data_IF_288772584929
#
_entry.id   IF_288772584929
#
_cell.length_a   1.000
_cell.length_b   1.000
_cell.length_c   1.000
_cell.angle_alpha   90.00
_cell.angle_beta   90.00
_cell.angle_gamma   90.00
#
_symmetry.space_group_name_H-M   'P 1'
#
loop_
_entity.id
_entity.type
_entity.pdbx_description
1 polymer ?
#
# COMPACT_ATOMS: atom_id res chain seq x y z
N UNK A 1 10.09 -0.19 -5.41
CA UNK A 1 10.18 -0.09 -4.17
C UNK A 1 9.04 0.77 -3.48
N UNK A 2 8.65 -0.58 -2.73
CA UNK A 2 7.26 0.18 -1.88
C UNK A 2 7.17 1.18 -1.22
N UNK A 3 6.14 2.03 -1.59
CA UNK A 3 5.91 3.58 -1.00
C UNK A 3 6.24 3.50 0.36
N UNK A 4 6.39 3.58 1.20
CA UNK A 4 6.46 4.40 2.15
C UNK A 4 4.96 4.27 3.15
N UNK A 5 4.28 4.91 1.93
CA UNK A 5 2.73 4.44 2.03
C UNK A 5 2.22 3.25 2.73
N UNK A 6 2.89 2.17 1.66
CA UNK A 6 2.51 0.50 2.20
C UNK A 6 3.21 0.43 3.86
N UNK A 7 4.40 0.32 3.96
CA UNK A 7 4.90 0.29 4.90
C UNK A 7 3.85 0.58 6.38
N UNK A 8 3.12 2.09 6.36
CA UNK A 8 2.69 2.55 7.13
C UNK A 8 1.33 2.36 7.41
N UNK A 9 0.73 1.88 5.89
CA UNK A 9 -0.61 0.75 5.49
C UNK A 9 -0.66 0.11 6.29
N UNK A 10 0.73 -1.15 6.55
CA UNK A 10 0.74 -2.48 6.84
C UNK A 10 1.14 -1.62 8.32
N UNK A 11 1.45 -0.64 8.97
CA UNK A 11 1.73 -0.67 10.33
C UNK A 11 0.16 -0.16 11.26
N UNK A 12 -0.45 0.19 10.49
CA UNK A 12 -2.05 0.85 10.87
C UNK A 12 -3.26 -0.18 10.77
N UNK A 13 -2.46 -1.15 9.21
CA UNK A 13 -3.72 -2.14 8.69
C UNK A 13 -4.26 -2.46 9.60
N UNK A 14 -3.37 -2.93 10.39
CA UNK A 14 -4.15 -4.00 11.77
C UNK A 14 -5.38 -3.88 12.81
N UNK A 15 -5.48 -2.37 12.68
CA UNK A 15 -6.15 -1.66 13.35
C UNK A 15 -7.32 -1.21 12.64
N UNK A 16 -7.20 -1.12 11.07
CA UNK A 16 -8.21 -1.00 10.47
C UNK A 16 -8.92 -2.16 10.58
N UNK A 17 -8.14 -3.26 9.81
CA UNK A 17 -8.66 -4.46 9.94
C UNK A 17 -9.46 -5.56 10.88
N UNK A 18 -9.00 -5.65 12.27
CA UNK A 18 -9.33 -5.73 13.27
C UNK A 18 -11.20 -4.83 13.72
N UNK A 19 -10.76 -3.32 13.01
CA UNK A 19 -12.38 -2.64 13.61
C UNK A 19 -12.78 -3.07 12.52
N UNK A 20 -12.77 -3.08 11.09
CA UNK A 20 -14.13 -3.38 10.33
C UNK A 20 -14.56 -5.13 10.76
N UNK A 21 -13.12 -5.86 10.66
CA UNK A 21 -13.82 -7.19 11.26
C UNK A 21 -14.70 -7.22 12.17
N UNK A 22 -14.84 -6.47 13.77
CA UNK A 22 -15.47 -5.83 14.12
C UNK A 22 -16.72 -5.97 14.37
N UNK A 23 -16.40 -4.78 13.47
CA UNK A 23 -17.66 -4.20 13.49
C UNK A 23 -18.96 -4.93 12.22
N UNK A 24 -18.48 -5.36 10.83
CA UNK A 24 -19.26 -6.30 10.02
C UNK A 24 -18.99 -7.87 10.47
N UNK A 25 -18.88 -8.30 11.79
CA UNK A 25 -18.85 -9.44 12.15
C UNK A 25 -17.83 -10.77 11.01
N UNK A 26 -17.10 -10.04 10.51
CA UNK A 26 -16.25 -10.52 9.60
C UNK A 26 -15.17 -11.44 10.46
N UNK A 27 -14.51 -12.66 9.75
CA UNK A 27 -12.83 -12.97 10.07
C UNK A 27 -12.10 -11.96 9.82
N UNK A 28 -10.97 -11.65 10.49
CA UNK A 28 -9.58 -10.78 10.15
C UNK A 28 -9.14 -10.94 8.79
N UNK A 29 -9.03 -12.01 8.52
CA UNK A 29 -8.28 -12.43 7.10
C UNK A 29 -9.38 -12.01 5.93
N UNK A 30 -10.88 -11.87 6.34
CA UNK A 30 -11.90 -11.65 5.26
C UNK A 30 -11.87 -10.05 5.22
N UNK A 31 -11.71 -9.54 6.38
CA UNK A 31 -11.56 -8.08 6.32
C UNK A 31 -10.44 -7.38 5.14
N UNK A 32 -9.39 -8.05 5.43
CA UNK A 32 -7.93 -8.38 4.80
C UNK A 32 -8.11 -8.60 3.77
N UNK A 33 -8.88 -9.58 3.14
CA UNK A 33 -9.14 -9.85 1.54
C UNK A 33 -10.35 -8.27 0.93
N UNK A 34 -11.00 -8.09 1.72
CA UNK A 34 -11.93 -7.31 1.08
C UNK A 34 -11.07 -5.88 1.06
N UNK A 35 -10.55 -5.42 1.73
CA UNK A 35 -9.67 -4.12 1.91
C UNK A 35 -8.87 -4.32 0.32
N UNK A 36 -7.87 -5.44 0.29
CA UNK A 36 -7.41 -5.73 -1.44
C UNK A 36 -7.92 -5.97 -1.85
N UNK A 37 -9.23 -6.57 -2.32
CA UNK A 37 -9.93 -6.63 -3.50
C UNK A 37 -10.58 -5.57 -4.05
N UNK A 38 -10.83 -4.24 -2.98
CA UNK A 38 -10.83 -2.94 -3.45
C UNK A 38 -10.29 -2.34 -3.72
N UNK A 39 -8.88 -2.14 -3.22
CA UNK A 39 -7.69 -1.53 -3.47
C UNK A 39 -7.65 -0.61 -5.08
N UNK A 40 -8.05 -2.23 -6.18
CA UNK A 40 -7.73 -1.59 -7.06
C UNK A 40 -9.01 -0.32 -7.72
N UNK A 41 -9.84 -0.39 -7.26
CA UNK A 41 -10.99 0.21 -7.73
C UNK A 41 -10.56 1.48 -7.02
N UNK A 42 -10.16 1.46 -5.51
CA UNK A 42 -9.91 2.76 -5.38
C UNK A 42 -8.60 3.93 -5.99
N UNK A 43 -7.68 3.17 -6.09
CA UNK A 43 -6.31 3.20 -6.98
C UNK A 43 -6.56 3.80 -8.54
N UNK A 44 -7.52 2.95 -9.12
CA UNK A 44 -8.28 3.42 -10.58
C UNK A 44 -8.43 4.92 -10.35
N UNK A 45 -10.24 4.67 -8.94
CA UNK A 45 -10.85 5.88 -9.31
C UNK A 45 -9.68 7.31 -8.55
N UNK A 46 -9.10 6.72 -7.78
CA UNK A 46 -7.86 8.48 -7.20
C UNK A 46 -7.42 8.50 -8.60
N UNK A 47 -6.56 7.32 -9.73
CA UNK A 47 -6.01 8.12 -10.75
C UNK A 47 -6.75 8.74 -11.44
N UNK A 48 -8.15 8.34 -12.03
CA UNK A 48 -8.49 9.38 -12.47
C UNK A 48 -9.25 10.42 -12.10
N UNK A 49 -9.28 10.73 -10.85
CA UNK A 49 -9.82 12.02 -10.23
C UNK A 49 -8.03 12.95 -10.15
N UNK A 50 -7.38 12.05 -10.16
CA UNK A 50 -5.77 13.25 -10.07
C UNK A 50 -5.67 13.58 -11.25
N UNK A 51 -6.11 12.82 -12.37
CA UNK A 51 -5.58 12.64 -13.94
C UNK A 51 -7.01 14.05 -14.42
N UNK A 52 -7.83 14.30 -13.91
CA UNK A 52 -8.86 15.02 -14.13
C UNK A 52 -8.42 16.62 -13.34
N UNK A 53 -8.73 17.66 -14.04
CA UNK A 53 -8.58 19.05 -13.05
C UNK A 53 -9.73 19.23 -12.37
N UNK A 54 -10.88 19.17 -13.46
CA UNK A 54 -12.09 19.31 -12.43
C UNK A 54 -12.77 18.68 -11.21
N UNK A 55 -12.28 17.35 -11.50
CA UNK A 55 -12.21 16.64 -10.05
C UNK A 55 -11.93 16.75 -8.78
N UNK A 56 -10.03 16.89 -9.49
CA UNK A 56 -9.07 16.91 -8.29
C UNK A 56 -9.64 18.27 -7.25
N UNK A 57 -9.68 19.65 -7.79
CA UNK A 57 -10.15 20.43 -7.13
C UNK A 57 -10.90 20.13 -6.09
N UNK A 58 -12.69 19.47 -5.70
CA UNK A 58 -13.12 19.15 -4.95
C UNK A 58 -12.46 18.33 -3.62
N UNK A 59 -11.68 17.24 -4.60
CA UNK A 59 -10.80 16.16 -3.60
C UNK A 59 -10.03 17.10 -2.64
N UNK A 60 -8.83 17.70 -3.51
CA UNK A 60 -8.16 18.21 -2.74
C UNK A 60 -9.00 19.14 -1.36
N UNK A 61 -9.49 20.57 -1.91
CA UNK A 61 -10.41 20.95 -1.02
C UNK A 61 -10.85 20.20 0.27
N UNK A 62 -11.61 18.99 0.01
CA UNK A 62 -12.56 17.85 1.07
C UNK A 62 -11.16 17.49 1.91
N UNK A 63 -9.90 16.67 0.97
CA UNK A 63 -8.86 16.50 2.37
C UNK A 63 -8.34 17.35 3.14
N UNK A 64 -8.19 18.64 2.75
CA UNK A 64 -7.33 19.53 3.33
C UNK A 64 -8.86 20.26 4.39
N UNK A 65 -9.93 20.07 4.20
CA UNK A 65 -11.24 21.01 5.05
C UNK A 65 -11.10 20.16 6.38
N UNK A 66 -10.34 19.21 6.98
CA UNK A 66 -9.74 18.46 8.25
C UNK A 66 -10.64 17.61 8.88
N UNK A 67 -12.10 17.72 7.86
CA UNK A 67 -12.87 16.28 8.11
C UNK A 67 -12.89 14.96 8.56
N UNK A 68 -11.83 14.21 7.49
CA UNK A 68 -11.35 13.04 7.28
C UNK A 68 -10.34 12.62 8.14
N UNK A 69 -9.35 13.85 8.98
CA UNK A 69 -8.38 13.22 10.01
C UNK A 69 -8.77 12.63 11.23
N UNK A 70 -10.39 12.97 11.66
CA UNK A 70 -10.95 11.98 12.49
C UNK A 70 -11.12 10.54 12.43
N UNK A 71 -11.66 9.76 10.88
CA UNK A 71 -11.87 9.03 10.93
C UNK A 71 -10.87 8.09 10.62
N UNK A 72 -9.68 8.86 10.27
CA UNK A 72 -8.47 8.13 10.62
C UNK A 72 -7.48 7.64 12.12
N UNK A 73 -8.18 8.63 12.90
CA UNK A 73 -7.42 8.82 14.23
C UNK A 73 -8.24 7.98 14.78
N UNK A 74 -9.50 7.68 14.67
CA UNK A 74 -10.89 6.80 15.37
C UNK A 74 -11.74 5.73 14.03
N UNK A 75 -11.29 5.04 13.57
CA UNK A 75 -12.29 4.42 12.15
C UNK A 75 -13.55 4.45 13.60
N UNK A 76 -14.16 4.41 14.48
CA UNK A 76 -15.12 3.86 15.36
C UNK A 76 -16.18 5.32 14.98
N UNK A 77 -15.63 6.11 14.62
CA UNK A 77 -16.46 7.45 14.03
C UNK A 77 -16.61 7.77 12.51
N UNK A 78 -15.61 6.69 11.63
CA UNK A 78 -16.26 6.42 10.53
C UNK A 78 -17.04 5.55 10.17
N UNK A 79 -17.90 5.03 11.08
CA UNK A 79 -19.02 3.98 11.42
C UNK A 79 -20.22 4.50 11.66
N UNK A 80 -20.01 6.18 12.24
CA UNK A 80 -21.50 6.48 12.54
C UNK A 80 -21.80 6.98 11.02
N UNK A 81 -23.52 7.66 11.13
CA UNK A 81 -24.21 7.77 10.02
C UNK A 81 -23.36 8.92 9.46
N UNK A 82 -22.71 10.14 10.17
CA UNK A 82 -21.66 11.10 9.49
C UNK A 82 -20.82 10.93 8.90
N UNK A 83 -19.82 9.66 9.52
CA UNK A 83 -18.60 9.09 8.60
C UNK A 83 -18.91 8.00 7.24
N UNK A 84 -19.86 7.83 7.58
CA UNK A 84 -20.96 7.25 6.14
C UNK A 84 -21.48 8.02 5.11
N UNK A 85 -21.61 9.36 5.85
CA UNK A 85 -22.26 10.42 4.31
C UNK A 85 -21.08 11.05 3.90
N UNK A 86 -20.12 11.40 4.88
CA UNK A 86 -18.52 11.74 4.55
C UNK A 86 -17.59 11.21 3.88
N UNK A 87 -17.85 9.31 4.12
CA UNK A 87 -16.88 8.34 2.54
C UNK A 87 -17.88 8.73 1.93
N UNK A 88 -19.08 8.86 1.58
CA UNK A 88 -20.09 8.80 0.71
C UNK A 88 -19.55 9.89 -0.28
N UNK A 89 -19.35 11.04 0.04
CA UNK A 89 -18.42 12.20 -0.93
C UNK A 89 -17.21 11.94 -0.90
N UNK A 90 -16.25 11.30 -0.67
CA UNK A 90 -15.35 10.68 -1.16
C UNK A 90 -15.35 9.27 -2.30
N UNK A 91 -16.43 8.85 -1.64
CA UNK A 91 -16.62 7.89 -3.07
C UNK A 91 -17.34 8.59 -4.10
N UNK A 92 -18.07 9.19 -3.90
CA UNK A 92 -19.14 10.31 -5.43
C UNK A 92 -17.35 10.97 -6.28
N UNK A 93 -16.49 11.16 -5.52
CA UNK A 93 -15.42 11.82 -6.21
C UNK A 93 -14.48 10.91 -6.63
N UNK A 94 -14.01 10.01 -5.84
CA UNK A 94 -13.36 9.21 -6.29
C UNK A 94 -13.72 8.08 -7.25
N UNK A 95 -15.28 7.65 -7.21
CA UNK A 95 -16.21 6.83 -8.51
C UNK A 95 -16.95 7.59 -8.91
N UNK A 96 -17.14 8.90 -8.99
CA UNK A 96 -18.09 9.74 -10.13
C UNK A 96 -19.68 9.23 -9.57
N UNK A 97 -19.50 8.07 -8.97
CA UNK A 97 -21.26 7.54 -8.77
C UNK A 97 -21.40 6.66 -8.36
N UNK A 98 -22.70 6.76 -7.00
CA UNK A 98 -22.87 5.28 -6.57
C UNK A 98 -23.09 4.08 -7.31
N UNK A 99 -23.55 3.99 -8.59
CA UNK A 99 -23.34 3.22 -9.55
C UNK A 99 -21.96 2.22 -9.62
N UNK A 100 -21.07 2.74 -9.75
CA UNK A 100 -19.76 2.78 -9.87
C UNK A 100 -19.06 1.92 -8.49
N UNK A 101 -19.49 2.93 -7.33
CA UNK A 101 -19.65 1.80 -6.26
C UNK A 101 -19.90 0.21 -6.00
N UNK A 102 -21.80 0.24 -6.19
CA UNK A 102 -21.78 -0.68 -6.08
C UNK A 102 -21.49 -1.70 -7.35
N UNK A 103 -20.63 -1.70 -8.09
CA UNK A 103 -20.25 -2.17 -8.97
C UNK A 103 -18.89 -2.91 -8.47
N UNK A 104 -18.37 -1.97 -7.79
CA UNK A 104 -17.19 -2.37 -7.20
C UNK A 104 -16.90 -3.54 -5.82
N UNK A 105 -18.41 -3.20 -5.43
CA UNK A 105 -19.02 -3.89 -4.43
C UNK A 105 -19.08 -5.38 -5.22
N UNK A 106 -19.49 -5.47 -6.20
CA UNK A 106 -20.52 -6.51 -6.64
C UNK A 106 -19.06 -7.47 -7.19
N UNK A 107 -18.05 -6.93 -7.53
CA UNK A 107 -16.92 -7.52 -7.71
C UNK A 107 -16.23 -7.88 -6.88
N UNK A 108 -16.01 -7.28 -5.23
CA UNK A 108 -15.33 -7.60 -4.29
C UNK A 108 -15.86 -8.58 -4.03
N UNK A 109 -17.09 -8.95 -4.11
CA UNK A 109 -17.90 -9.86 -3.00
C UNK A 109 -17.45 -11.48 -3.92
N UNK A 110 -17.03 -11.34 -5.83
CA UNK A 110 -16.95 -12.56 -6.08
C UNK A 110 -15.27 -13.00 -5.75
N UNK A 111 -14.60 -12.29 -5.41
CA UNK A 111 -13.13 -12.65 -5.02
C UNK A 111 -13.31 -13.07 -3.37
N UNK A 112 -13.82 -12.44 -2.76
CA UNK A 112 -13.24 -12.28 -1.13
C UNK A 112 -14.60 -13.08 -0.62
N UNK A 113 -15.95 -13.66 -1.28
CA UNK A 113 -17.00 -14.18 -0.82
C UNK A 113 -17.96 -13.43 0.50
N UNK A 114 -17.27 -12.39 0.78
CA UNK A 114 -18.35 -11.00 1.40
C UNK A 114 -19.38 -10.68 0.91
N UNK A 115 -20.48 -10.59 1.15
CA UNK A 115 -21.63 -10.21 0.61
C UNK A 115 -21.63 -9.00 0.48
N UNK A 116 -22.66 -8.72 -1.08
CA UNK A 116 -22.40 -7.09 -1.58
C UNK A 116 -22.83 -6.15 -0.88
N UNK A 117 -23.77 -6.34 0.15
CA UNK A 117 -24.72 -5.78 1.36
C UNK A 117 -23.00 -5.11 2.72
N UNK A 118 -22.28 -5.93 2.99
CA UNK A 118 -21.33 -5.64 3.65
C UNK A 118 -20.08 -5.25 3.30
N UNK A 119 -19.90 -5.29 1.95
CA UNK A 119 -19.04 -4.15 1.20
C UNK A 119 -19.46 -2.76 1.16
N UNK A 120 -20.45 -2.77 0.60
CA UNK A 120 -21.13 -1.53 0.35
C UNK A 120 -21.15 -0.68 1.44
N UNK A 121 -21.20 -1.19 2.61
CA UNK A 121 -21.12 -0.52 3.84
C UNK A 121 -19.76 -0.66 4.29
N UNK A 122 -18.98 -0.95 3.64
CA UNK A 122 -17.04 -1.28 4.07
C UNK A 122 -16.77 0.20 3.47
N UNK A 123 -16.99 0.16 1.96
CA UNK A 123 -16.72 1.17 1.22
C UNK A 123 -16.39 2.64 1.46
N UNK A 124 -17.37 3.15 2.56
CA UNK A 124 -17.43 4.49 2.93
C UNK A 124 -16.57 4.66 3.71
N UNK A 125 -16.81 3.26 4.61
CA UNK A 125 -15.48 3.76 5.83
C UNK A 125 -13.99 3.25 5.52
N UNK A 126 -13.61 2.69 4.36
CA UNK A 126 -12.70 2.50 4.14
C UNK A 126 -11.48 3.94 3.12
N UNK A 127 -12.82 4.38 2.34
CA UNK A 127 -13.04 5.74 1.51
C UNK A 127 -12.60 6.84 2.64
N UNK A 128 -13.55 7.13 4.27
CA UNK A 128 -13.16 8.21 4.62
C UNK A 128 -11.68 7.93 5.73
N UNK A 129 -11.29 6.65 6.06
CA UNK A 129 -9.83 6.90 6.48
C UNK A 129 -9.19 6.66 5.90
N UNK A 130 -8.88 6.27 4.32
CA UNK A 130 -8.26 6.84 3.29
C UNK A 130 -8.30 7.98 3.30
N UNK A 131 -9.06 9.09 2.77
CA UNK A 131 -8.70 10.52 2.92
C UNK A 131 -8.29 10.78 4.25
N UNK A 132 -8.30 10.53 5.05
CA UNK A 132 -7.87 10.83 6.82
C UNK A 132 -6.36 10.17 6.69
N UNK A 133 -5.94 9.49 6.59
CA UNK A 133 -4.46 9.15 6.38
C UNK A 133 -3.48 10.06 4.95
N UNK A 134 -4.59 9.89 3.98
CA UNK A 134 -3.59 11.12 2.93
C UNK A 134 -3.94 12.68 3.44
N UNK A 135 -4.97 13.25 4.09
CA UNK A 135 -4.83 14.38 4.76
C UNK A 135 -3.93 14.63 5.81
N UNK A 136 -3.74 13.51 6.81
CA UNK A 136 -2.01 13.23 7.59
C UNK A 136 -1.23 13.33 7.40
N UNK A 137 -0.66 12.78 5.65
CA UNK A 137 0.50 12.35 5.03
C UNK A 137 0.61 13.89 4.57
N UNK A 138 -0.47 14.68 3.79
CA UNK A 138 -0.26 15.83 3.15
C UNK A 138 0.06 17.24 4.18
N UNK A 139 -0.44 16.92 5.18
CA UNK A 139 -0.53 18.04 6.39
C UNK A 139 1.20 18.17 7.30
N UNK A 140 1.59 16.62 7.17
CA UNK A 140 2.62 16.22 7.71
C UNK A 140 2.39 15.91 9.81
N UNK A 141 0.89 15.64 9.56
CA UNK A 141 0.15 15.41 10.90
C UNK A 141 0.10 13.71 11.04
N UNK A 142 0.33 13.05 10.40
CA UNK A 142 1.21 11.61 10.47
C UNK A 142 1.99 11.09 11.29
N UNK A 143 2.18 12.78 12.37
CA UNK A 143 3.65 12.40 13.03
C UNK A 143 2.83 13.35 14.26
N UNK A 144 1.98 12.80 15.09
CA UNK A 144 1.45 13.11 16.50
C UNK A 144 2.70 11.51 17.79
N UNK A 145 3.61 11.26 17.15
CA UNK A 145 4.77 11.06 17.83
C UNK A 145 6.15 11.99 17.45
N UNK A 146 6.33 12.82 18.46
CA UNK A 146 7.30 14.56 18.59
C UNK A 146 8.53 13.74 17.63
N UNK A 147 8.84 14.20 16.41
CA UNK A 147 9.81 14.46 15.92
C UNK A 147 9.81 15.18 14.57
N UNK A 148 10.22 16.48 15.13
CA UNK A 148 10.91 17.64 14.39
C UNK A 148 11.48 17.00 13.47
N UNK A 149 11.46 16.43 11.83
CA UNK A 149 12.25 16.25 10.81
C UNK A 149 13.45 16.60 10.78
N UNK A 150 13.68 17.71 10.96
CA UNK A 150 15.02 18.17 10.79
C UNK A 150 15.94 18.10 11.73
N UNK A 151 14.77 18.00 13.17
CA UNK A 151 16.09 17.42 14.49
C UNK A 151 16.44 15.71 14.43
N UNK A 152 15.52 15.37 14.04
CA UNK A 152 16.29 13.78 13.95
C UNK A 152 17.02 13.82 12.60
N UNK A 153 16.99 14.43 11.39
CA UNK A 153 18.16 14.06 10.63
C UNK A 153 19.46 15.11 11.25
N UNK A 154 19.34 15.93 11.57
CA UNK A 154 20.88 16.07 11.83
C UNK A 154 21.28 15.72 13.51
N UNK A 155 20.64 14.72 14.33
CA UNK A 155 21.29 14.11 14.84
C UNK A 155 21.86 12.44 14.12
N UNK A 156 21.45 12.18 12.88
CA UNK A 156 21.24 11.49 12.67
C UNK A 156 22.65 11.35 11.76
N UNK A 157 22.34 12.55 10.70
CA UNK A 157 23.69 13.19 10.07
C UNK A 157 25.00 13.19 11.27
N UNK A 158 24.98 13.96 12.72
CA UNK A 158 25.57 14.07 13.39
C UNK A 158 26.24 12.98 13.91
N UNK A 159 25.80 11.77 13.96
CA UNK A 159 25.87 10.13 14.47
C UNK A 159 26.45 9.64 13.43
N UNK A 160 25.99 9.68 12.11
CA UNK A 160 26.96 8.78 10.82
C UNK A 160 28.11 9.40 10.45
N UNK A 161 28.21 10.83 10.59
CA UNK A 161 29.35 11.74 10.24
C UNK A 161 30.64 11.50 11.83
N UNK A 162 30.12 10.80 12.86
CA UNK A 162 31.05 10.14 13.91
C UNK A 162 31.63 11.09 14.87
N UNK A 163 30.91 12.04 15.46
CA UNK A 163 30.88 13.46 16.29
C UNK A 163 30.59 12.93 17.76
N UNK A 164 29.63 12.00 17.55
CA UNK A 164 29.11 11.35 18.85
C UNK A 164 29.13 9.55 19.62
N UNK A 165 30.80 9.36 19.43
CA UNK A 165 30.91 7.91 19.85
C UNK A 165 32.32 8.10 20.62
N UNK A 166 32.48 8.67 21.30
CA UNK A 166 33.53 8.28 22.53
C UNK A 166 32.85 7.66 23.69
N UNK A 167 33.79 6.35 23.64
CA UNK A 167 33.54 5.00 24.82
C UNK A 167 31.91 4.66 24.82
N UNK A 168 32.38 3.10 24.83
CA UNK A 168 31.61 2.20 25.16
C UNK A 168 32.93 1.13 25.18
N UNK A 169 33.57 0.36 26.09
CA UNK A 169 34.52 -0.41 26.25
C UNK A 169 33.68 -1.40 25.83
N UNK A 170 34.67 -2.94 25.49
CA UNK A 170 35.15 -4.15 25.59
C UNK A 170 33.80 -4.84 26.40
N UNK A 171 33.16 -5.90 25.46
CA UNK A 171 32.86 -7.64 25.98
C UNK A 171 33.44 -8.14 25.08
N UNK A 172 34.06 -9.24 25.02
CA UNK A 172 34.36 -10.19 24.44
C UNK A 172 33.10 -11.21 24.32
N UNK A 173 32.57 -11.84 23.39
CA UNK A 173 31.94 -13.13 23.03
C UNK A 173 32.47 -13.79 21.73
N UNK A 174 33.10 -14.90 21.46
CA UNK A 174 33.61 -15.58 20.36
C UNK A 174 32.85 -15.62 18.96
N UNK A 175 31.83 -14.97 18.58
CA UNK A 175 30.71 -15.16 17.51
C UNK A 175 31.77 -13.82 16.47
N UNK A 176 32.08 -13.33 16.45
CA UNK A 176 32.14 -11.74 15.84
C UNK A 176 33.64 -12.55 14.41
N UNK A 177 34.43 -13.96 14.96
CA UNK A 177 35.13 -14.17 13.57
C UNK A 177 34.63 -14.89 12.56
N UNK A 178 33.18 -15.27 12.91
CA UNK A 178 32.06 -16.33 12.15
C UNK A 178 31.89 -14.98 11.17
N UNK A 179 30.79 -13.88 11.78
CA UNK A 179 30.34 -12.65 11.06
C UNK A 179 31.24 -11.74 10.45
N UNK A 180 32.53 -11.85 10.81
CA UNK A 180 33.70 -10.83 10.04
C UNK A 180 34.20 -11.81 8.74
N UNK A 181 34.07 -13.20 8.47
CA UNK A 181 34.22 -13.98 8.00
C UNK A 181 33.72 -14.37 6.73
N UNK A 182 32.23 -14.19 7.38
CA UNK A 182 30.93 -13.90 6.98
C UNK A 182 30.58 -12.59 5.50
N UNK A 183 30.95 -11.42 6.36
CA UNK A 183 31.22 -10.19 5.49
C UNK A 183 32.35 -10.21 4.91
N UNK A 184 33.73 -10.98 5.11
CA UNK A 184 34.57 -10.83 3.97
C UNK A 184 34.51 -11.75 3.39
N UNK A 185 33.69 -12.97 3.05
CA UNK A 185 33.32 -13.25 1.85
C UNK A 185 32.36 -12.86 1.08
N UNK A 186 31.05 -12.27 1.76
CA UNK A 186 30.53 -11.67 0.71
C UNK A 186 30.94 -10.29 0.48
N UNK A 187 31.78 -9.60 0.90
CA UNK A 187 32.46 -8.54 0.60
C UNK A 187 33.25 -8.77 -1.15
N UNK A 188 34.48 -10.16 -0.95
CA UNK A 188 34.65 -10.78 -2.20
C UNK A 188 33.93 -11.11 -3.00
N UNK A 189 32.72 -11.70 -2.71
CA UNK A 189 31.80 -12.33 -3.86
C UNK A 189 31.40 -10.78 -4.41
N UNK A 190 31.49 -10.10 -3.68
CA UNK A 190 30.38 -8.64 -4.37
C UNK A 190 31.67 -7.60 -5.11
N UNK A 191 33.13 -8.48 -4.72
CA UNK A 191 34.23 -7.51 -5.76
C UNK A 191 34.61 -8.56 -6.86
N UNK A 192 34.44 -9.65 -6.81
CA UNK A 192 33.98 -10.56 -8.04
C UNK A 192 32.53 -9.86 -9.16
N UNK A 193 31.63 -9.86 -8.47
CA UNK A 193 31.04 -9.24 -9.08
C UNK A 193 30.83 -7.93 -9.69
N UNK A 194 31.59 -7.12 -8.87
CA UNK A 194 31.90 -6.01 -9.58
C UNK A 194 33.33 -5.62 -10.09
N UNK A 195 33.45 -6.49 -10.74
CA UNK A 195 34.69 -6.80 -11.92
C UNK A 195 36.28 -6.36 -11.62
N UNK A 196 36.65 -5.86 -10.47
CA UNK A 196 37.66 -5.60 -9.92
C UNK A 196 39.10 -6.48 -9.90
N UNK A 197 38.38 -8.16 -10.19
CA UNK A 197 39.65 -9.11 -10.17
C UNK A 197 39.25 -10.00 -11.57
N UNK A 198 40.40 -10.24 -12.73
CA UNK A 198 40.15 -11.12 -13.64
C UNK A 198 39.96 -12.30 -13.85
N UNK A 199 39.41 -13.50 -14.95
CA UNK A 199 38.16 -13.64 -15.41
C UNK A 199 38.60 -15.22 -15.37
N UNK A 200 37.77 -15.88 -14.21
CA UNK A 200 37.67 -17.25 -13.79
C UNK A 200 36.06 -17.66 -14.00
N UNK A 201 35.78 -18.15 -15.30
CA UNK A 201 34.11 -18.73 -15.24
C UNK A 201 34.03 -20.11 -14.43
N UNK A 202 33.17 -19.68 -13.84
CA UNK A 202 32.16 -20.76 -13.59
C UNK A 202 31.12 -21.41 -14.86
N UNK A 203 31.38 -22.64 -15.31
CA UNK A 203 30.73 -22.94 -16.83
C UNK A 203 28.61 -22.81 -16.16
N UNK A 204 28.13 -22.26 -16.97
CA UNK A 204 26.88 -22.73 -16.49
C UNK A 204 26.09 -24.08 -16.69
N UNK A 205 25.38 -24.95 -15.64
CA UNK A 205 24.81 -26.04 -16.06
C UNK A 205 23.89 -25.77 -16.77
N UNK A 206 23.42 -26.38 -18.26
CA UNK A 206 22.04 -26.53 -19.39
C UNK A 206 21.34 -26.26 -19.06
N UNK A 207 20.00 -26.19 -19.45
CA UNK A 207 18.72 -25.63 -19.45
C UNK A 207 18.08 -27.21 -18.67
N UNK A 208 17.38 -26.58 -17.71
CA UNK A 208 16.62 -27.96 -17.12
C UNK A 208 15.25 -27.28 -17.91
N UNK A 209 14.82 -28.05 -19.01
CA UNK A 209 13.49 -28.33 -19.32
C UNK A 209 12.43 -29.19 -18.18
N UNK A 210 12.07 -28.80 -17.45
CA UNK A 210 11.36 -29.38 -16.58
C UNK A 210 9.59 -28.74 -16.61
N UNK A 211 8.72 -29.97 -16.73
CA UNK A 211 7.18 -29.15 -17.04
C UNK A 211 7.18 -28.62 -15.63
N UNK A 212 7.75 -28.85 -14.47
CA UNK A 212 7.58 -27.75 -13.60
C UNK A 212 7.57 -25.80 -13.55
N UNK A 213 8.85 -26.12 -14.63
CA UNK A 213 9.46 -24.18 -14.21
C UNK A 213 8.39 -23.73 -15.71
N UNK A 214 7.87 -24.92 -16.96
CA UNK A 214 6.73 -24.45 -17.37
C UNK A 214 5.46 -23.55 -16.66
N UNK A 215 4.89 -24.91 -15.75
CA UNK A 215 4.20 -24.72 -15.16
C UNK A 215 4.33 -23.55 -14.32
N UNK A 216 5.33 -23.08 -13.82
CA UNK A 216 5.79 -21.66 -12.79
C UNK A 216 5.64 -20.87 -13.97
N UNK A 217 6.29 -20.65 -14.92
CA UNK A 217 5.97 -19.48 -16.11
C UNK A 217 4.47 -19.31 -16.60
N UNK A 218 3.62 -20.37 -16.72
CA UNK A 218 2.11 -20.13 -17.13
C UNK A 218 1.63 -20.33 -15.81
N UNK A 219 2.00 -20.43 -14.72
CA UNK A 219 1.28 -19.95 -13.59
C UNK A 219 1.64 -18.28 -13.56
N UNK A 220 2.72 -17.77 -13.24
CA UNK A 220 3.16 -16.92 -13.36
C UNK A 220 2.29 -15.36 -14.67
N UNK A 221 2.58 -16.49 -15.82
CA UNK A 221 1.21 -15.48 -16.80
C UNK A 221 0.11 -15.59 -16.58
N UNK A 222 -0.69 -16.72 -16.17
CA UNK A 222 -1.95 -16.56 -15.47
C UNK A 222 -2.51 -15.76 -14.97
N UNK A 223 -1.50 -15.37 -13.93
CA UNK A 223 -0.91 -14.55 -12.40
C UNK A 223 -1.46 -12.99 -13.01
N UNK A 224 -0.73 -12.43 -14.09
CA UNK A 224 -0.43 -11.51 -14.98
C UNK A 224 -1.69 -11.17 -15.87
N UNK A 225 -2.27 -11.96 -16.42
CA UNK A 225 -3.21 -11.99 -17.21
C UNK A 225 -4.23 -11.71 -16.33
N UNK A 226 -4.58 -12.58 -14.94
CA UNK A 226 -5.76 -12.27 -14.54
C UNK A 226 -5.83 -10.99 -13.74
N UNK A 227 -4.75 -10.37 -13.33
CA UNK A 227 -4.37 -8.93 -12.64
C UNK A 227 -4.88 -8.00 -14.44
N UNK A 228 -4.13 -8.33 -15.27
CA UNK A 228 -4.68 -7.33 -16.49
C UNK A 228 -6.36 -7.36 -16.78
N UNK A 229 -7.07 -8.93 -16.89
CA UNK A 229 -8.40 -8.63 -16.96
C UNK A 229 -9.30 -7.96 -16.04
N UNK A 230 -8.96 -8.12 -14.72
CA UNK A 230 -9.11 -7.09 -13.55
C UNK A 230 -9.00 -6.09 -13.92
N UNK A 231 -7.87 -5.55 -14.03
CA UNK A 231 -7.61 -4.13 -14.64
C UNK A 231 -8.67 -3.76 -15.60
N UNK A 232 -8.83 -4.56 -16.06
CA UNK A 232 -9.45 -4.23 -18.12
C UNK A 232 -10.91 -4.09 -17.50
N UNK A 233 -11.64 -5.07 -16.87
CA UNK A 233 -12.95 -4.82 -16.26
C UNK A 233 -13.09 -3.50 -15.17
N UNK A 234 -12.42 -3.27 -14.20
CA UNK A 234 -12.12 -2.11 -13.79
C UNK A 234 -12.79 -0.69 -14.68
N UNK A 235 -11.61 -0.31 -15.65
CA UNK A 235 -11.46 0.22 -16.53
C UNK A 235 -12.93 0.16 -17.41
N UNK A 236 -13.77 -0.80 -17.59
CA UNK A 236 -14.82 -0.82 -18.27
C UNK A 236 -16.02 -0.81 -18.07
N UNK A 237 -15.94 -0.90 -16.33
CA UNK A 237 -16.91 -0.43 -15.49
C UNK A 237 -16.70 0.96 -15.21
N UNK A 238 -15.77 1.50 -15.18
CA UNK A 238 -15.52 2.84 -15.05
C UNK A 238 -15.57 4.12 -16.31
N UNK A 239 -15.33 3.55 -17.64
CA UNK A 239 -15.58 3.80 -18.58
C UNK A 239 -17.26 3.89 -19.08
N UNK A 240 -17.74 2.48 -19.06
CA UNK A 240 -19.47 2.39 -18.88
C UNK A 240 -20.32 3.35 -18.26
N UNK A 241 -19.93 3.74 -17.11
CA UNK A 241 -20.35 4.70 -16.15
C UNK A 241 -20.26 5.88 -16.58
N UNK A 242 -18.87 6.45 -16.19
CA UNK A 242 -18.39 7.89 -16.25
C UNK A 242 -17.98 8.59 -17.88
N UNK A 243 -18.26 7.52 -18.84
CA UNK A 243 -17.18 7.58 -20.15
C UNK A 243 -15.73 7.75 -20.09
N UNK A 244 -15.02 7.51 -21.53
CA UNK A 244 -13.64 7.25 -21.27
C UNK A 244 -12.76 8.44 -20.70
N UNK A 245 -12.07 7.84 -20.01
CA UNK A 245 -10.95 9.23 -19.66
C UNK A 245 -10.17 9.40 -20.45
N UNK A 246 -10.47 10.94 -21.21
CA UNK A 246 -9.91 11.44 -21.89
C UNK A 246 -8.26 11.58 -22.08
N UNK A 247 -7.82 11.10 -22.97
CA UNK A 247 -6.30 11.11 -22.70
C UNK A 247 -5.47 12.59 -23.23
N UNK A 248 -4.75 13.23 -22.38
CA UNK A 248 -3.79 14.37 -22.91
C UNK A 248 -3.17 14.49 -24.01
#
# INVERSE_FOLDING_TARGET
>A
MLPLFEMMLKAQNGAVTEALAKQFGLAQSQAEHAIEALMPAFSSGLKRTTANPYDLGPLISAMFSGTYGKYFDNIGKAFSDQGKADGNVVLEHLFGSKEVSRAVAAQAEQFTGIGQDVLKRMLPVIAGTMMGGLFKQATGQLGDTEIYPMAAISQNWMKIMGFGQAASKATTSGNEAFQSAFDNLYAQAMRAMWGLEGPEKPQLPTPLSSPLVDALISMFESGLEVQKSYQKNMEAIFDHYLGPAEKP
#
